data_IF_422592029328
#
_entry.id   IF_422592029328
#
_cell.length_a   1.000
_cell.length_b   1.000
_cell.length_c   1.000
_cell.angle_alpha   90.00
_cell.angle_beta   90.00
_cell.angle_gamma   90.00
#
_symmetry.space_group_name_H-M   'P 1'
#
loop_
_entity.id
_entity.type
_entity.pdbx_description
1 polymer ?
#
# COMPACT_ATOMS: atom_id res chain seq x y z
N UNK A 1 1.67 15.67 34.26
CA UNK A 1 2.01 15.16 33.04
C UNK A 1 3.05 15.56 32.51
N UNK A 2 3.83 15.33 32.40
CA UNK A 2 5.78 15.45 32.26
C UNK A 2 5.69 15.96 30.81
N UNK A 3 6.19 16.55 30.30
CA UNK A 3 6.60 16.81 28.46
C UNK A 3 7.13 15.33 28.07
N UNK A 4 6.73 14.74 26.80
CA UNK A 4 6.79 13.28 26.58
C UNK A 4 7.70 14.22 25.14
N UNK A 5 8.95 13.81 25.19
CA UNK A 5 10.08 14.15 24.54
C UNK A 5 9.86 15.32 23.48
N UNK A 6 9.64 16.28 23.57
CA UNK A 6 9.46 17.60 23.39
C UNK A 6 9.13 17.21 21.69
N UNK A 7 10.14 18.18 20.40
CA UNK A 7 9.73 18.62 19.25
C UNK A 7 9.88 16.51 18.31
N UNK A 8 10.33 15.44 19.18
CA UNK A 8 10.78 14.29 18.25
C UNK A 8 9.08 13.52 18.72
N UNK A 9 8.28 13.60 19.62
CA UNK A 9 7.11 12.78 20.01
C UNK A 9 6.27 13.51 20.74
N UNK A 10 5.18 13.45 20.23
CA UNK A 10 3.66 13.63 20.43
C UNK A 10 2.78 13.08 21.23
N UNK A 11 2.76 11.78 21.15
CA UNK A 11 2.08 10.60 21.48
C UNK A 11 1.94 10.81 23.27
N UNK A 12 1.01 10.57 23.73
CA UNK A 12 0.73 9.95 25.14
C UNK A 12 1.96 9.23 25.96
N UNK A 13 2.63 9.38 26.91
CA UNK A 13 3.85 8.88 27.22
C UNK A 13 3.20 8.55 28.95
N UNK A 14 3.42 7.42 29.67
CA UNK A 14 3.83 6.75 30.85
C UNK A 14 5.04 7.09 31.01
N UNK A 15 5.42 6.55 32.99
CA UNK A 15 6.75 6.64 33.57
C UNK A 15 6.51 5.18 34.17
N UNK A 16 8.10 4.40 33.72
CA UNK A 16 8.30 3.52 34.46
C UNK A 16 8.69 3.63 35.91
N UNK A 17 8.72 2.43 36.66
CA UNK A 17 9.53 2.54 38.47
C UNK A 17 10.75 3.22 38.54
N UNK A 18 11.47 3.07 37.31
CA UNK A 18 12.87 3.97 37.21
C UNK A 18 12.63 5.45 37.21
N UNK A 19 11.27 6.41 36.77
CA UNK A 19 10.93 7.41 36.44
C UNK A 19 10.86 7.51 34.87
N UNK A 20 11.89 7.02 33.90
CA UNK A 20 11.71 7.36 32.99
C UNK A 20 10.44 7.12 31.54
N UNK A 21 10.35 8.19 30.80
CA UNK A 21 9.10 7.93 30.06
C UNK A 21 9.32 6.67 29.30
N UNK A 22 7.61 6.16 29.01
CA UNK A 22 7.69 5.09 28.02
C UNK A 22 6.52 5.04 27.40
N UNK A 23 6.12 4.54 26.17
CA UNK A 23 4.81 4.66 25.18
C UNK A 23 3.75 3.66 26.24
N UNK A 24 2.48 4.21 25.87
CA UNK A 24 0.85 4.22 26.54
C UNK A 24 1.11 2.37 26.24
N UNK A 25 0.81 2.03 27.76
CA UNK A 25 0.17 0.45 27.80
C UNK A 25 -0.24 0.20 26.96
N UNK A 26 -0.79 -1.47 26.47
CA UNK A 26 -1.37 -1.94 25.79
C UNK A 26 -2.01 -3.49 26.11
N UNK A 27 -2.60 -3.10 27.44
CA UNK A 27 -2.59 -4.39 28.09
C UNK A 27 -3.84 -5.44 27.18
N UNK A 28 -4.48 -4.99 26.12
CA UNK A 28 -5.52 -6.34 25.76
C UNK A 28 -4.80 -6.02 24.32
N UNK A 29 -3.25 -5.94 24.12
CA UNK A 29 -2.51 -6.26 22.99
C UNK A 29 -2.40 -7.71 22.54
N UNK A 30 -3.41 -8.27 21.82
CA UNK A 30 -2.90 -9.83 20.41
C UNK A 30 -2.25 -9.26 19.97
N UNK A 31 -1.05 -10.22 19.05
CA UNK A 31 -0.56 -10.36 17.73
C UNK A 31 -1.70 -10.42 16.72
N UNK A 32 -1.53 -9.65 16.10
CA UNK A 32 -2.57 -9.80 15.21
C UNK A 32 -2.18 -11.03 14.11
N UNK A 33 -3.01 -11.57 12.84
CA UNK A 33 -3.09 -12.40 12.21
C UNK A 33 -2.47 -12.17 11.26
N UNK A 34 -1.67 -13.95 10.94
CA UNK A 34 -1.12 -13.74 9.76
C UNK A 34 -1.60 -13.12 8.39
N UNK A 35 -1.94 -12.83 7.35
CA UNK A 35 -2.35 -13.06 6.42
C UNK A 35 -2.95 -13.59 5.33
N UNK A 36 -3.59 -14.13 5.41
CA UNK A 36 -4.03 -15.23 4.42
C UNK A 36 -3.68 -14.94 2.37
N UNK A 37 -3.23 -15.72 2.00
CA UNK A 37 -2.71 -16.04 0.69
C UNK A 37 -4.34 -15.97 -0.17
N UNK A 38 -4.85 -15.58 -0.07
CA UNK A 38 -6.38 -15.50 -0.42
C UNK A 38 -7.11 -14.18 -1.41
N UNK A 39 -8.10 -15.03 -1.81
CA UNK A 39 -8.44 -13.55 -3.09
C UNK A 39 -8.84 -12.20 -1.98
N UNK A 40 -8.99 -11.21 -2.63
CA UNK A 40 -9.79 -9.83 -2.14
C UNK A 40 -10.47 -9.24 -2.95
N UNK A 41 -11.72 -9.28 -3.23
CA UNK A 41 -13.06 -9.13 -4.00
C UNK A 41 -13.20 -7.50 -3.98
N UNK A 42 -13.10 -6.82 -5.06
CA UNK A 42 -13.40 -5.70 -4.89
C UNK A 42 -14.79 -5.37 -6.21
N UNK A 43 -14.79 -4.23 -6.63
CA UNK A 43 -16.39 -3.89 -7.43
C UNK A 43 -15.70 -3.16 -8.85
N UNK A 44 -14.45 -3.08 -8.55
CA UNK A 44 -13.75 -2.79 -9.93
C UNK A 44 -12.01 -3.82 -10.18
N UNK A 45 -11.75 -4.00 -8.85
CA UNK A 45 -11.12 -5.31 -9.07
C UNK A 45 -10.87 -6.57 -8.23
N UNK A 46 -9.88 -7.45 -8.23
CA UNK A 46 -9.43 -8.48 -7.65
C UNK A 46 -8.77 -8.70 -7.03
N UNK A 47 -7.52 -8.59 -6.25
CA UNK A 47 -6.32 -8.89 -6.28
C UNK A 47 -6.25 -10.52 -5.20
N UNK A 48 -5.89 -11.39 -6.34
CA UNK A 48 -5.96 -12.90 -6.48
C UNK A 48 -4.28 -13.05 -6.38
N UNK A 49 -3.94 -14.22 -5.39
CA UNK A 49 -2.68 -14.60 -5.11
C UNK A 49 -1.63 -14.95 -6.44
N UNK A 50 -0.49 -14.27 -6.79
CA UNK A 50 0.15 -13.88 -7.58
C UNK A 50 0.49 -15.42 -8.64
N UNK A 51 0.27 -16.06 -9.54
CA UNK A 51 0.32 -17.08 -10.17
C UNK A 51 1.22 -16.88 -11.52
N UNK A 52 2.46 -17.40 -11.39
CA UNK A 52 3.20 -17.21 -12.87
C UNK A 52 2.19 -17.83 -14.30
N UNK A 53 2.03 -19.27 -14.15
CA UNK A 53 1.21 -19.63 -15.31
C UNK A 53 -0.47 -18.69 -15.60
N UNK A 54 -0.54 -18.22 -14.45
CA UNK A 54 -2.25 -17.47 -15.02
C UNK A 54 -2.06 -16.24 -15.28
N UNK A 55 -1.24 -15.33 -14.69
CA UNK A 55 -0.83 -14.23 -14.69
C UNK A 55 0.63 -13.39 -15.81
N UNK A 56 0.80 -14.38 -16.19
CA UNK A 56 2.63 -13.46 -16.36
C UNK A 56 1.84 -13.07 -17.83
N UNK A 57 1.40 -13.51 -18.71
CA UNK A 57 1.45 -13.17 -19.95
C UNK A 57 0.88 -11.93 -20.12
N UNK A 58 -0.93 -11.78 -19.39
CA UNK A 58 -1.60 -10.26 -19.22
C UNK A 58 -0.74 -9.36 -18.08
N UNK A 59 0.42 -9.75 -17.60
CA UNK A 59 1.48 -8.67 -16.94
C UNK A 59 2.28 -8.22 -17.64
N UNK A 60 2.62 -9.03 -18.62
CA UNK A 60 3.64 -8.90 -19.51
C UNK A 60 3.13 -7.53 -20.60
N UNK A 61 1.80 -8.08 -21.19
CA UNK A 61 1.35 -7.16 -22.36
C UNK A 61 1.18 -6.11 -21.84
N UNK A 62 0.67 -6.23 -20.52
CA UNK A 62 -0.38 -4.59 -19.86
C UNK A 62 1.06 -3.72 -19.18
N UNK A 63 2.60 -4.34 -19.00
CA UNK A 63 3.70 -3.54 -18.72
C UNK A 63 4.39 -3.18 -19.74
N UNK A 64 4.31 -3.74 -21.05
CA UNK A 64 4.50 -3.51 -22.16
C UNK A 64 4.26 -2.32 -22.90
N UNK A 65 3.12 -1.76 -22.83
CA UNK A 65 2.17 -0.28 -22.55
C UNK A 65 3.07 0.96 -22.27
N UNK A 66 3.92 0.35 -21.04
CA UNK A 66 5.05 1.56 -20.76
C UNK A 66 6.29 1.20 -21.92
N UNK A 67 6.25 1.70 -23.02
CA UNK A 67 7.23 2.23 -24.14
C UNK A 67 8.68 2.55 -23.52
N UNK A 68 8.33 3.67 -22.81
CA UNK A 68 9.35 4.14 -22.19
C UNK A 68 10.52 3.58 -20.89
N UNK A 69 9.42 2.36 -20.16
CA UNK A 69 9.83 2.08 -19.07
C UNK A 69 9.50 2.62 -18.09
N UNK A 70 9.23 3.72 -18.00
CA UNK A 70 9.30 4.75 -16.76
C UNK A 70 8.59 4.01 -15.30
N UNK A 71 7.55 2.99 -15.57
CA UNK A 71 7.15 1.89 -14.19
C UNK A 71 8.25 1.19 -13.58
N UNK A 72 9.10 0.90 -13.90
CA UNK A 72 10.67 0.25 -13.90
C UNK A 72 11.91 1.42 -13.16
N UNK A 73 11.97 2.50 -13.35
CA UNK A 73 12.85 3.24 -12.99
C UNK A 73 13.10 3.64 -11.50
N UNK A 74 12.13 3.27 -10.56
CA UNK A 74 12.55 3.04 -9.02
C UNK A 74 12.11 1.82 -8.26
N UNK A 75 12.41 0.25 -9.49
CA UNK A 75 11.67 -0.87 -8.88
C UNK A 75 13.53 -1.32 -9.13
N UNK A 76 14.17 -2.09 -8.40
CA UNK A 76 15.19 -2.83 -8.44
C UNK A 76 15.45 -4.01 -9.68
N UNK A 77 14.22 -4.03 -10.46
CA UNK A 77 14.38 -5.17 -11.71
C UNK A 77 13.54 -4.69 -12.86
N UNK A 78 13.29 -4.74 -13.83
CA UNK A 78 12.86 -4.60 -15.36
C UNK A 78 13.67 -2.74 -15.65
N UNK A 79 13.21 -2.77 -16.73
CA UNK A 79 12.00 -3.41 -18.21
C UNK A 79 12.46 -4.78 -18.37
N UNK A 80 11.77 -5.27 -18.77
CA UNK A 80 11.15 -6.43 -19.26
C UNK A 80 11.23 -6.53 -21.14
N UNK A 81 11.70 -6.90 -21.79
CA UNK A 81 11.74 -6.87 -22.44
C UNK A 81 11.10 -7.94 -23.49
N UNK A 82 11.76 -9.33 -23.05
CA UNK A 82 11.26 -10.76 -23.94
C UNK A 82 10.31 -10.86 -22.58
N UNK A 83 9.21 -12.17 -22.66
CA UNK A 83 8.45 -12.69 -22.29
C UNK A 83 8.75 -14.15 -21.34
N UNK A 84 9.78 -14.31 -21.63
CA UNK A 84 10.64 -15.74 -20.92
C UNK A 84 11.65 -14.98 -20.18
N UNK A 85 12.23 -13.82 -19.76
CA UNK A 85 12.92 -13.30 -19.12
C UNK A 85 11.89 -12.76 -17.58
N UNK A 86 10.74 -12.37 -18.79
CA UNK A 86 9.64 -11.75 -17.34
C UNK A 86 8.99 -13.09 -16.66
N UNK A 87 8.50 -14.08 -16.92
CA UNK A 87 7.90 -15.23 -16.83
C UNK A 87 9.21 -15.97 -15.63
N UNK A 88 10.24 -15.74 -16.10
CA UNK A 88 11.17 -16.50 -15.15
C UNK A 88 11.81 -15.52 -13.69
N UNK A 89 11.66 -14.20 -14.20
CA UNK A 89 11.59 -13.32 -12.76
C UNK A 89 10.16 -13.44 -12.13
N UNK A 90 9.04 -13.69 -12.71
CA UNK A 90 7.70 -13.37 -11.89
C UNK A 90 7.60 -15.23 -10.97
N UNK A 91 8.09 -15.87 -11.69
CA UNK A 91 8.24 -17.58 -11.14
C UNK A 91 9.36 -17.46 -9.89
N UNK A 92 10.55 -16.48 -10.06
CA UNK A 92 11.47 -16.26 -9.04
C UNK A 92 10.98 -15.70 -7.48
N UNK A 93 10.29 -14.61 -7.47
CA UNK A 93 9.66 -13.46 -6.79
C UNK A 93 8.66 -14.37 -6.25
N UNK A 94 7.85 -15.37 -6.80
CA UNK A 94 6.56 -15.60 -6.29
C UNK A 94 7.38 -16.94 -4.96
N UNK A 95 8.50 -17.63 -4.71
CA UNK A 95 9.09 -18.52 -4.24
C UNK A 95 9.83 -17.80 -3.14
N UNK A 96 10.29 -16.77 -3.27
CA UNK A 96 11.29 -15.88 -2.13
C UNK A 96 10.41 -16.18 -0.64
N UNK A 97 9.03 -16.25 -0.29
CA UNK A 97 8.88 -16.59 0.59
C UNK A 97 8.53 -15.04 1.77
N UNK A 98 9.65 -14.32 1.51
CA UNK A 98 9.12 -13.02 2.26
C UNK A 98 8.53 -12.00 2.16
N UNK A 99 7.54 -12.22 1.19
CA UNK A 99 6.86 -11.12 0.01
C UNK A 99 5.27 -12.20 -0.17
N UNK A 100 3.67 -11.81 -0.01
CA UNK A 100 2.68 -12.16 -0.06
C UNK A 100 2.14 -11.39 -1.39
N UNK A 101 2.67 -11.70 -2.70
CA UNK A 101 2.52 -11.36 -4.09
C UNK A 101 0.77 -11.16 -4.36
N UNK A 102 0.12 -10.36 -5.23
CA UNK A 102 -1.19 -10.63 -5.97
C UNK A 102 -0.93 -9.91 -7.28
N UNK A 103 -1.74 -10.49 -8.34
CA UNK A 103 -2.01 -9.48 -8.95
C UNK A 103 -3.37 -9.07 -8.96
N UNK A 104 -3.79 -7.82 -9.34
CA UNK A 104 -4.57 -7.08 -9.76
C UNK A 104 -5.60 -7.40 -10.73
N UNK A 105 -6.15 -8.07 -10.82
CA UNK A 105 -7.01 -8.43 -12.20
C UNK A 105 -8.40 -7.40 -12.29
N UNK A 106 -8.59 -6.38 -13.47
CA UNK A 106 -9.41 -6.03 -13.67
C UNK A 106 -10.85 -6.44 -14.07
N UNK A 107 -12.20 -6.06 -13.17
CA UNK A 107 -12.93 -6.87 -13.44
C UNK A 107 -14.41 -6.26 -14.98
N UNK A 108 -13.99 -5.82 -15.17
CA UNK A 108 -13.86 -5.41 -16.55
C UNK A 108 -13.81 -6.23 -17.51
N UNK A 109 -11.96 -6.57 -17.80
CA UNK A 109 -11.42 -7.34 -18.20
C UNK A 109 -11.42 -8.62 -18.17
N UNK A 110 -11.54 -8.92 -17.20
CA UNK A 110 -10.86 -10.54 -16.55
C UNK A 110 -9.49 -10.60 -16.39
N UNK A 111 -8.53 -9.78 -17.06
CA UNK A 111 -6.87 -9.48 -17.10
C UNK A 111 -6.57 -8.88 -15.62
N UNK A 112 -5.11 -9.81 -15.94
CA UNK A 112 -3.87 -8.94 -14.54
C UNK A 112 -3.30 -8.05 -14.97
N UNK A 113 -3.74 -6.64 -14.73
CA UNK A 113 -3.08 -5.26 -14.75
C UNK A 113 -1.87 -4.57 -13.79
N UNK A 114 -1.96 -5.42 -12.82
CA UNK A 114 -1.12 -4.58 -11.95
C UNK A 114 -0.71 -6.03 -11.10
N UNK A 115 0.77 -5.28 -10.26
CA UNK A 115 1.09 -6.13 -9.32
C UNK A 115 0.92 -5.76 -7.55
N UNK A 116 0.74 -5.94 -6.40
CA UNK A 116 0.84 -5.66 -5.25
C UNK A 116 1.69 -6.85 -4.36
N UNK A 117 2.45 -6.15 -2.70
CA UNK A 117 2.16 -7.01 -2.47
C UNK A 117 2.66 -6.95 -0.87
N UNK A 118 1.86 -7.60 0.18
CA UNK A 118 2.59 -7.77 1.57
C UNK A 118 3.87 -8.03 1.99
N UNK A 119 4.35 -7.06 2.34
CA UNK A 119 6.11 -7.57 3.03
C UNK A 119 6.51 -7.15 4.37
N UNK A 120 7.50 -7.44 4.95
CA UNK A 120 7.94 -7.02 6.32
C UNK A 120 6.94 -7.19 7.34
N UNK A 121 5.62 -8.30 6.65
CA UNK A 121 5.16 -8.81 7.92
C UNK A 121 5.14 -9.06 9.45
N UNK A 122 4.77 -8.58 10.50
CA UNK A 122 5.49 -8.32 11.80
C UNK A 122 4.14 -8.69 12.43
N UNK A 123 3.26 -9.84 12.53
CA UNK A 123 2.04 -10.00 13.80
C UNK A 123 2.03 -9.47 14.95
N UNK A 124 3.27 -9.88 15.46
CA UNK A 124 3.69 -9.50 16.91
C UNK A 124 3.38 -8.16 17.20
N UNK A 125 3.88 -6.94 15.78
CA UNK A 125 3.55 -5.17 16.44
C UNK A 125 2.52 -5.22 16.07
N UNK A 126 1.88 -5.80 14.67
CA UNK A 126 0.48 -5.35 14.50
C UNK A 126 1.31 -4.41 12.89
N UNK A 127 2.37 -4.89 12.50
CA UNK A 127 2.95 -3.64 11.35
C UNK A 127 2.87 -4.23 10.24
N UNK A 128 2.84 -4.10 9.28
CA UNK A 128 2.46 -4.35 7.86
C UNK A 128 2.85 -3.01 6.25
N UNK A 129 3.53 -3.68 5.46
CA UNK A 129 3.72 -2.78 4.17
C UNK A 129 3.07 -3.41 3.44
N UNK A 130 3.05 -2.54 2.52
CA UNK A 130 1.96 -2.56 1.15
C UNK A 130 3.71 -2.06 0.26
N UNK A 131 4.14 -2.81 -1.11
CA UNK A 131 5.04 -2.74 -1.54
C UNK A 131 5.14 -3.38 -2.62
N UNK A 132 6.26 -3.34 -3.53
CA UNK A 132 6.48 -3.81 -5.12
C UNK A 132 5.25 -3.86 -5.62
N UNK A 133 4.63 -2.73 -5.92
CA UNK A 133 3.58 -1.91 -6.08
C UNK A 133 4.32 -1.61 -8.28
N UNK A 134 3.48 -2.33 -8.85
CA UNK A 134 3.78 -2.45 -10.25
C UNK A 134 2.76 -2.40 -11.02
N UNK A 135 2.08 -0.95 -11.71
CA UNK A 135 0.77 -0.22 -12.07
C UNK A 135 0.72 -0.42 -13.46
N UNK A 136 0.78 -1.69 -14.48
CA UNK A 136 0.26 -1.05 -15.87
C UNK A 136 -0.18 0.33 -15.89
N UNK A 137 0.23 0.79 -17.66
CA UNK A 137 -0.64 1.92 -17.80
C UNK A 137 -2.22 1.68 -18.08
N UNK A 138 -2.95 0.53 -17.90
CA UNK A 138 -4.57 0.29 -17.83
C UNK A 138 -4.62 0.56 -16.87
N UNK A 139 -3.58 0.30 -15.31
CA UNK A 139 -4.59 0.14 -14.07
C UNK A 139 -4.21 1.58 -13.29
N UNK A 140 -3.14 2.68 -13.94
CA UNK A 140 -2.76 4.33 -13.53
C UNK A 140 -4.07 4.88 -13.43
N UNK A 141 -3.71 5.23 -12.75
CA UNK A 141 -5.33 6.79 -12.51
C UNK A 141 -6.67 6.06 -12.80
N UNK A 142 -6.82 4.95 -12.45
CA UNK A 142 -8.25 4.28 -12.31
C UNK A 142 -9.24 3.73 -11.18
N UNK A 143 -10.41 3.72 -11.09
CA UNK A 143 -11.11 3.14 -9.61
C UNK A 143 -10.10 1.98 -9.12
N UNK A 144 -10.29 1.32 -10.25
CA UNK A 144 -9.34 -0.35 -9.75
C UNK A 144 -8.02 -0.15 -8.88
N UNK A 145 -7.29 0.92 -9.46
CA UNK A 145 -6.04 0.95 -8.76
C UNK A 145 -6.29 1.39 -7.15
N UNK A 146 -7.16 2.32 -6.76
CA UNK A 146 -7.58 2.90 -5.85
C UNK A 146 -8.07 1.78 -4.63
N UNK A 147 -9.07 0.84 -5.53
CA UNK A 147 -9.66 0.34 -4.63
C UNK A 147 -8.60 -1.43 -4.43
N UNK A 148 -7.80 -1.18 -5.61
CA UNK A 148 -6.88 -2.54 -4.88
C UNK A 148 -5.87 -2.43 -3.29
N UNK A 149 -6.10 -0.62 -3.16
CA UNK A 149 -5.35 -0.78 -2.37
C UNK A 149 -5.94 -0.35 -0.82
N UNK A 150 -7.64 -0.15 -1.11
CA UNK A 150 -8.57 -0.09 -0.01
C UNK A 150 -8.60 -1.53 0.68
N UNK A 151 -8.92 -2.23 -0.39
CA UNK A 151 -9.02 -4.31 0.01
C UNK A 151 -8.17 -4.60 0.76
N UNK A 152 -6.32 -3.92 0.06
CA UNK A 152 -5.41 -4.78 1.03
C UNK A 152 -4.76 -3.64 2.86
N UNK A 153 -5.25 -2.57 2.66
CA UNK A 153 -6.24 -1.90 3.46
C UNK A 153 -6.58 -1.79 4.74
N UNK A 154 -7.78 -2.80 4.01
CA UNK A 154 -9.15 -2.61 4.80
C UNK A 154 -8.90 -4.00 5.51
N UNK A 155 -8.30 -5.61 4.65
CA UNK A 155 -7.81 -6.61 4.99
C UNK A 155 -6.44 -6.32 6.29
N UNK A 156 -6.30 -5.93 6.72
CA UNK A 156 -4.71 -5.42 7.37
C UNK A 156 -5.61 -4.98 8.41
N UNK A 157 -6.18 -3.73 8.65
CA UNK A 157 -7.00 -3.07 10.00
C UNK A 157 -8.07 -4.03 10.56
N UNK A 158 -9.04 -4.20 9.21
CA UNK A 158 -10.53 -4.65 10.17
C UNK A 158 -10.49 -6.46 9.73
N UNK A 159 -9.94 -7.25 9.00
CA UNK A 159 -10.09 -8.75 9.07
C UNK A 159 -8.57 -9.17 10.11
N UNK A 160 -7.56 -8.55 9.62
CA UNK A 160 -6.43 -8.99 10.66
C UNK A 160 -5.76 -8.59 12.07
N UNK A 161 -6.69 -7.29 12.34
CA UNK A 161 -6.43 -6.46 13.32
C UNK A 161 -4.55 -5.96 13.58
N UNK A 162 -4.02 -5.57 12.23
CA UNK A 162 -3.29 -4.68 12.23
C UNK A 162 -3.02 -3.17 12.80
N UNK A 163 -2.32 -3.04 13.46
CA UNK A 163 -2.18 -1.69 13.97
C UNK A 163 -1.54 -0.21 12.83
N UNK A 164 -0.66 -0.81 12.49
CA UNK A 164 0.17 0.21 10.95
C UNK A 164 0.48 -0.30 10.28
N UNK A 165 0.37 -0.07 9.08
CA UNK A 165 0.26 0.03 7.56
C UNK A 165 1.35 0.90 6.91
N UNK A 166 2.31 0.63 6.23
CA UNK A 166 2.90 0.91 5.48
C UNK A 166 3.52 1.33 4.22
N UNK A 167 3.97 2.40 3.75
CA UNK A 167 4.43 2.91 2.44
C UNK A 167 5.63 3.47 2.69
N UNK A 168 6.21 2.88 1.59
CA UNK A 168 7.94 3.09 1.04
C UNK A 168 8.11 3.40 -0.55
N UNK A 169 8.67 4.60 -0.54
CA UNK A 169 9.28 4.86 -1.98
C UNK A 169 10.64 5.58 -2.03
N UNK A 170 11.39 5.47 -3.02
CA UNK A 170 12.52 6.21 -3.60
C UNK A 170 11.47 7.52 -3.13
N UNK A 171 12.87 8.53 -2.44
CA UNK A 171 12.61 9.96 -2.08
C UNK A 171 12.45 11.10 -3.58
N UNK A 172 13.14 10.79 -4.47
CA UNK A 172 12.54 11.36 -5.85
C UNK A 172 11.74 10.00 -6.49
N UNK A 173 10.96 9.44 -6.31
CA UNK A 173 9.91 8.94 -7.04
C UNK A 173 8.64 9.86 -6.63
N UNK A 174 8.11 11.08 -7.50
CA UNK A 174 7.40 11.93 -6.61
C UNK A 174 5.48 11.31 -6.96
N UNK A 175 5.76 10.53 -7.72
CA UNK A 175 4.28 9.91 -8.23
C UNK A 175 4.02 9.34 -7.53
N UNK A 176 4.76 8.63 -6.55
CA UNK A 176 4.53 7.30 -5.17
C UNK A 176 4.32 7.95 -4.24
N UNK A 177 5.11 9.47 -3.73
CA UNK A 177 5.20 10.09 -2.73
C UNK A 177 3.39 10.73 -2.86
N UNK A 178 2.95 11.32 -4.10
CA UNK A 178 2.00 11.81 -4.12
C UNK A 178 0.56 11.07 -4.18
N UNK A 179 0.81 9.25 -4.30
CA UNK A 179 -0.28 8.84 -4.29
C UNK A 179 -0.33 8.36 -3.00
N UNK A 180 1.05 7.83 -2.27
CA UNK A 180 0.87 7.68 -0.61
C UNK A 180 -0.17 8.53 0.37
N UNK A 181 0.49 10.03 0.09
CA UNK A 181 -0.39 11.31 0.42
C UNK A 181 -1.72 11.27 -0.08
N UNK A 182 -2.49 11.08 -1.07
CA UNK A 182 -3.15 10.77 -2.00
C UNK A 182 -4.63 9.88 -1.05
N UNK A 183 -3.85 8.51 -1.11
CA UNK A 183 -4.50 7.66 -0.07
C UNK A 183 -4.46 8.07 1.21
N UNK A 184 -4.30 9.19 1.68
CA UNK A 184 -4.51 9.05 3.20
C UNK A 184 -2.93 8.97 4.22
N UNK A 185 -2.10 8.00 3.57
CA UNK A 185 -1.05 7.96 4.51
C UNK A 185 -0.31 8.80 4.64
N UNK A 186 0.58 9.72 5.91
CA UNK A 186 1.18 10.29 6.80
C UNK A 186 2.49 9.93 6.60
N UNK A 187 3.59 11.10 5.99
CA UNK A 187 5.27 11.21 5.80
C UNK A 187 5.40 11.07 7.74
N UNK A 188 6.34 10.08 8.10
CA UNK A 188 6.76 9.95 9.21
C UNK A 188 8.71 10.64 8.74
N UNK A 189 8.95 10.47 7.86
CA UNK A 189 10.78 11.02 7.66
C UNK A 189 11.62 10.05 6.27
N UNK A 190 12.53 10.10 6.49
CA UNK A 190 13.43 10.09 4.94
C UNK A 190 14.79 9.48 6.10
N UNK A 191 15.11 8.06 5.37
CA UNK A 191 16.06 7.31 5.88
C UNK A 191 16.85 7.67 4.45
N UNK A 192 18.29 7.98 4.54
CA UNK A 192 18.68 8.51 4.11
C UNK A 192 19.98 7.56 3.72
N UNK A 193 20.64 7.12 2.50
CA UNK A 193 21.81 6.52 1.93
C UNK A 193 20.84 5.03 2.71
N UNK A 194 19.29 4.54 2.50
CA UNK A 194 18.77 3.82 2.93
C UNK A 194 19.27 2.46 2.24
N UNK A 195 19.06 2.19 0.30
CA UNK A 195 19.63 1.43 -0.38
C UNK A 195 20.33 1.41 -1.27
N UNK A 196 20.60 0.61 -1.98
CA UNK A 196 21.51 1.11 -3.42
C UNK A 196 21.13 0.22 -4.90
N UNK A 197 20.18 0.39 -5.68
CA UNK A 197 19.56 -0.14 -6.57
C UNK A 197 20.00 0.30 -8.00
N UNK A 198 20.13 -0.71 -8.82
CA UNK A 198 20.72 0.00 -10.58
C UNK A 198 22.04 1.09 -10.45
N UNK A 199 23.12 0.57 -9.39
CA UNK A 199 24.35 1.44 -8.71
C UNK A 199 24.21 2.85 -8.52
N UNK A 200 22.84 3.35 -7.95
CA UNK A 200 22.86 4.59 -7.42
C UNK A 200 22.16 4.55 -5.87
N UNK A 201 22.39 5.88 -5.26
CA UNK A 201 21.39 5.63 -3.76
C UNK A 201 20.40 5.88 -4.03
N UNK A 202 19.92 5.23 -2.64
CA UNK A 202 18.45 5.69 -2.08
C UNK A 202 18.46 6.48 -0.89
N UNK A 203 17.63 7.13 -1.01
CA UNK A 203 16.78 7.91 0.34
C UNK A 203 15.50 7.29 0.24
N UNK A 204 15.26 6.94 1.21
CA UNK A 204 13.27 6.09 1.12
C UNK A 204 12.88 6.95 2.46
N UNK A 205 11.87 7.37 1.58
CA UNK A 205 10.86 8.02 1.91
C UNK A 205 9.50 6.86 2.76
N UNK A 206 9.29 7.44 3.99
CA UNK A 206 8.08 6.77 4.82
C UNK A 206 7.10 7.11 5.27
N UNK A 207 6.35 6.38 5.30
CA UNK A 207 4.53 6.99 5.49
C UNK A 207 4.05 5.52 5.76
N UNK A 208 2.90 5.93 6.54
CA UNK A 208 1.80 5.00 7.30
C UNK A 208 0.55 5.49 7.85
N UNK A 209 -0.04 4.20 7.53
CA UNK A 209 -1.64 4.94 8.02
C UNK A 209 -1.56 3.87 9.46
N UNK A 210 -2.24 4.49 10.37
CA UNK A 210 -2.23 3.67 11.93
C UNK A 210 -4.14 3.19 12.16
N UNK A 211 -4.26 2.27 12.80
CA UNK A 211 -5.81 1.81 13.33
C UNK A 211 -6.99 2.52 13.59
N UNK A 212 -6.32 3.65 14.34
CA UNK A 212 -7.19 5.02 14.81
C UNK A 212 -7.53 5.87 13.57
N UNK A 213 -6.58 6.25 12.55
CA UNK A 213 -6.72 6.95 11.59
C UNK A 213 -7.75 5.71 10.27
N UNK A 214 -7.43 4.88 10.45
CA UNK A 214 -8.07 3.93 9.65
C UNK A 214 -9.57 4.19 9.58
N UNK A 215 -10.15 4.43 10.91
CA UNK A 215 -12.16 4.75 11.11
C UNK A 215 -12.11 5.80 10.22
N UNK A 216 -11.74 7.30 10.00
CA UNK A 216 -11.50 8.30 9.27
C UNK A 216 -11.86 7.62 7.42
N UNK A 217 -10.67 7.02 6.93
CA UNK A 217 -10.41 6.44 6.14
C UNK A 217 -11.30 5.61 5.28
N UNK A 218 -11.75 4.61 5.85
CA UNK A 218 -12.81 3.55 5.00
C UNK A 218 -13.77 4.15 4.77
N UNK A 219 -15.01 4.95 5.70
CA UNK A 219 -16.16 5.54 5.23
C UNK A 219 -15.39 6.46 3.90
N UNK A 220 -14.64 7.05 3.98
CA UNK A 220 -13.73 7.91 3.31
C UNK A 220 -14.08 7.01 1.67
N UNK A 221 -13.11 5.97 1.84
CA UNK A 221 -13.14 5.51 0.89
C UNK A 221 -14.44 4.50 0.19
N UNK A 222 -15.11 4.26 0.99
CA UNK A 222 -16.43 3.61 0.69
C UNK A 222 -17.57 3.95 -0.09
N UNK A 223 -17.27 5.88 0.28
CA UNK A 223 -18.29 6.80 -0.61
C UNK A 223 -17.70 7.45 -1.86
N UNK A 224 -15.81 7.46 -1.47
CA UNK A 224 -15.37 7.61 -2.61
C UNK A 224 -15.81 6.75 -3.78
N UNK A 225 -15.73 5.02 -3.99
CA UNK A 225 -15.92 3.92 -5.06
C UNK A 225 -17.69 4.24 -5.06
N UNK A 226 -18.06 4.29 -3.69
CA UNK A 226 -19.87 4.48 -4.20
C UNK A 226 -20.21 5.92 -5.33
N UNK A 227 -19.75 6.94 -5.23
CA UNK A 227 -19.40 7.89 -5.99
C UNK A 227 -19.29 7.46 -7.60
N UNK A 228 -18.03 7.12 -7.59
CA UNK A 228 -17.36 6.28 -8.90
C UNK A 228 -18.54 5.38 -9.44
N UNK A 229 -18.81 4.00 -8.61
CA UNK A 229 -19.74 2.99 -9.44
C UNK A 229 -21.03 3.59 -10.15
N UNK A 230 -21.74 4.81 -9.09
CA UNK A 230 -22.87 4.91 -9.54
C UNK A 230 -22.88 6.44 -10.80
N UNK A 231 -21.66 6.73 -11.03
CA UNK A 231 -21.05 7.49 -12.71
C UNK A 231 -21.49 7.04 -13.83
N UNK A 232 -22.33 7.15 -14.61
CA UNK A 232 -22.47 6.68 -16.12
C UNK A 232 -21.06 6.82 -16.58
N UNK A 233 -20.13 8.22 -16.70
CA UNK A 233 -18.59 7.76 -16.97
C UNK A 233 -17.95 7.29 -16.22
N UNK A 234 -17.93 6.62 -15.01
CA UNK A 234 -16.51 6.16 -13.92
C UNK A 234 -16.32 7.43 -13.72
N UNK A 235 -16.63 8.58 -13.47
CA UNK A 235 -16.01 9.68 -13.22
C UNK A 235 -15.87 10.13 -11.63
N UNK A 236 -15.22 10.43 -10.79
CA UNK A 236 -15.16 10.67 -9.14
C UNK A 236 -16.27 12.24 -9.13
N UNK A 237 -16.94 12.26 -8.58
CA UNK A 237 -17.31 13.80 -7.95
C UNK A 237 -16.60 14.17 -7.43
N UNK A 238 -15.99 14.45 -6.56
CA UNK A 238 -14.89 14.88 -5.39
C UNK A 238 -13.27 14.02 -5.46
N UNK A 239 -12.37 14.47 -5.40
CA UNK A 239 -11.07 13.79 -5.57
C UNK A 239 -11.15 12.90 -3.85
N UNK A 240 -10.94 12.09 -3.64
CA UNK A 240 -10.05 10.89 -2.47
C UNK A 240 -9.94 11.84 -1.17
N UNK A 241 -8.85 12.51 -1.67
CA UNK A 241 -8.28 13.22 -0.65
C UNK A 241 -9.27 14.32 0.14
N UNK A 242 -10.08 14.98 -0.58
CA UNK A 242 -10.35 15.83 -0.42
C UNK A 242 -11.99 15.18 0.85
N UNK A 243 -12.25 14.02 0.75
CA UNK A 243 -13.06 13.22 1.18
C UNK A 243 -12.69 12.86 2.42
N UNK A 244 -11.49 12.12 2.13
CA UNK A 244 -10.49 12.02 3.68
C UNK A 244 -10.91 12.92 4.35
N UNK A 245 -10.41 14.26 4.19
CA UNK A 245 -10.06 15.16 4.74
C UNK A 245 -10.93 15.54 5.99
N UNK A 246 -12.51 16.10 5.01
CA UNK A 246 -13.87 15.93 5.41
C UNK A 246 -14.38 14.91 6.72
N UNK A 247 -14.12 13.75 6.75
CA UNK A 247 -14.26 12.11 7.41
C UNK A 247 -13.13 12.89 8.82
N UNK A 248 -12.06 13.06 8.12
CA UNK A 248 -11.16 13.29 9.92
C UNK A 248 -11.77 14.67 10.12
N UNK A 249 -11.73 15.62 9.77
CA UNK A 249 -12.64 16.99 10.55
C UNK A 249 -13.55 16.07 11.30
N UNK A 250 -14.90 15.85 11.29
CA UNK A 250 -15.91 15.10 11.39
C UNK A 250 -15.89 14.00 12.74
N UNK A 251 -14.53 13.72 12.84
CA UNK A 251 -14.20 12.55 13.90
C UNK A 251 -13.57 13.44 14.67
N UNK A 252 -12.90 14.76 14.21
CA UNK A 252 -12.08 15.61 15.28
C UNK A 252 -13.01 16.66 16.40
N UNK A 253 -14.22 16.62 15.75
CA UNK A 253 -15.39 17.52 16.31
C UNK A 253 -16.29 16.72 17.26
#
# INVERSE_FOLDING_TARGET
MGECVGAVYSGACERNELGQPIGEALPDWSAALAPPHTALDGRFCRLVPLNPSMHSRDLFEAFALDQEGRNWTYLPHGPFLEFSIFEKWMAAICRQGDMQFYAIVDRQTDRAVGIASYLRIKPKAGSIEVGHLVFSPLLQRRSAATEAMYLMMRRAFIELGYRRYEWKCDVLNEASRKAATRLGFRFEGLFRQANVYKGRDRDTAWFSILDREWRALEPAYEEWLADVESSPEGQQKEPLNKIIKRHVAALGS
#
